data_IF_825981746385
#
_entry.id   IF_825981746385
#
_cell.length_a   1.000
_cell.length_b   1.000
_cell.length_c   1.000
_cell.angle_alpha   90.00
_cell.angle_beta   90.00
_cell.angle_gamma   90.00
#
_symmetry.space_group_name_H-M   'P 1'
#
loop_
_entity.id
_entity.type
_entity.pdbx_description
1 polymer ?
#
# COMPACT_ATOMS: atom_id res chain seq x y z
N UNK A 1 -15.46 39.43 -48.02
CA UNK A 1 -14.28 39.63 -48.06
C UNK A 1 -13.30 39.72 -47.15
N UNK A 2 -13.03 38.21 -46.60
CA UNK A 2 -11.99 37.43 -47.15
C UNK A 2 -10.85 37.78 -46.73
N UNK A 3 -10.38 37.50 -45.43
CA UNK A 3 -9.17 36.68 -45.66
C UNK A 3 -7.77 37.46 -45.27
N UNK A 4 -6.77 37.30 -44.91
CA UNK A 4 -6.71 35.73 -43.83
C UNK A 4 -5.24 36.59 -42.81
N UNK A 5 -4.63 35.39 -42.04
CA UNK A 5 -3.45 34.92 -41.36
C UNK A 5 -2.01 35.90 -41.26
N UNK A 6 -1.16 35.62 -40.40
CA UNK A 6 -0.69 34.85 -39.62
C UNK A 6 -0.16 35.32 -38.41
N UNK A 7 -0.27 34.37 -37.68
CA UNK A 7 1.06 34.51 -36.02
C UNK A 7 0.47 33.77 -35.11
N UNK A 8 0.58 32.22 -34.95
CA UNK A 8 0.26 31.01 -34.00
C UNK A 8 1.74 31.21 -32.72
N UNK A 9 0.72 31.56 -31.40
CA UNK A 9 0.92 30.96 -30.27
C UNK A 9 0.12 30.15 -29.75
N UNK A 10 1.05 29.05 -29.15
CA UNK A 10 0.29 28.04 -28.77
C UNK A 10 0.73 27.93 -26.98
N UNK A 11 -0.49 26.83 -26.99
CA UNK A 11 -0.38 26.56 -25.40
C UNK A 11 -1.66 27.36 -24.29
N UNK A 12 -2.91 27.52 -24.88
CA UNK A 12 -4.59 27.26 -23.98
C UNK A 12 -4.17 26.11 -23.60
N UNK A 13 -3.79 26.45 -22.27
CA UNK A 13 -4.06 25.07 -21.35
C UNK A 13 -5.30 24.55 -20.57
N UNK A 14 -6.01 23.75 -20.92
CA UNK A 14 -7.08 22.98 -20.20
C UNK A 14 -7.96 23.80 -19.42
N UNK A 15 -7.01 24.68 -18.07
CA UNK A 15 -7.22 25.05 -16.92
C UNK A 15 -8.31 26.68 -17.50
N UNK A 16 -7.72 26.95 -19.01
CA UNK A 16 -8.45 28.20 -19.08
C UNK A 16 -10.25 27.99 -20.05
N UNK A 17 -10.06 26.45 -20.04
CA UNK A 17 -11.82 26.19 -20.78
C UNK A 17 -12.83 25.76 -19.40
N UNK A 18 -12.05 25.15 -18.16
CA UNK A 18 -12.58 25.28 -16.79
C UNK A 18 -12.97 26.56 -16.16
N UNK A 19 -12.46 27.78 -16.35
CA UNK A 19 -12.27 28.76 -15.78
C UNK A 19 -14.12 29.74 -16.54
N UNK A 20 -14.25 28.90 -17.50
CA UNK A 20 -15.50 29.60 -18.14
C UNK A 20 -16.55 28.76 -17.94
N UNK A 21 -16.50 27.93 -17.54
CA UNK A 21 -18.12 27.15 -16.60
C UNK A 21 -18.57 27.44 -15.54
N UNK A 22 -17.58 27.97 -14.55
CA UNK A 22 -18.18 28.36 -12.83
C UNK A 22 -19.23 29.62 -13.04
N UNK A 23 -19.12 30.19 -13.82
CA UNK A 23 -20.31 31.68 -13.55
C UNK A 23 -22.07 30.96 -14.01
N UNK A 24 -22.13 29.91 -13.50
CA UNK A 24 -23.58 29.70 -12.98
C UNK A 24 -23.19 29.34 -11.53
N UNK A 25 -24.77 29.80 -11.09
CA UNK A 25 -25.03 30.18 -9.79
C UNK A 25 -25.18 28.54 -9.58
N UNK A 26 -24.19 27.65 -8.91
CA UNK A 26 -24.98 26.05 -8.28
C UNK A 26 -25.81 26.36 -7.31
N UNK A 27 -27.22 25.79 -8.02
CA UNK A 27 -28.32 25.55 -7.60
C UNK A 27 -28.29 24.79 -6.08
N UNK A 28 -27.72 24.94 -5.19
CA UNK A 28 -28.35 23.52 -3.92
C UNK A 28 -28.39 22.10 -4.28
N UNK A 29 -27.37 21.17 -4.04
CA UNK A 29 -27.26 19.72 -3.70
C UNK A 29 -26.23 19.16 -3.67
N UNK A 30 -25.22 19.23 -3.04
CA UNK A 30 -23.57 18.24 -3.50
C UNK A 30 -24.23 16.82 -3.34
N UNK A 31 -24.06 16.16 -4.49
CA UNK A 31 -24.14 14.46 -4.45
C UNK A 31 -23.16 13.77 -3.54
N UNK A 32 -23.81 14.04 -2.21
CA UNK A 32 -23.28 13.11 -1.21
C UNK A 32 -22.41 11.72 -1.64
N UNK A 33 -21.21 11.54 -1.51
CA UNK A 33 -20.78 10.12 -1.97
C UNK A 33 -21.69 9.08 -1.02
N UNK A 34 -22.24 7.33 -1.56
CA UNK A 34 -23.22 6.80 -1.38
C UNK A 34 -22.50 6.23 0.14
N UNK A 35 -23.41 6.79 1.20
CA UNK A 35 -22.85 6.30 2.64
C UNK A 35 -24.38 4.79 3.14
N UNK A 36 -23.61 4.02 3.15
CA UNK A 36 -24.73 2.76 3.39
C UNK A 36 -25.79 2.92 4.21
N UNK A 37 -25.25 3.36 5.83
CA UNK A 37 -26.15 3.81 6.79
C UNK A 37 -27.22 4.71 5.84
N UNK A 38 -27.14 5.50 5.43
CA UNK A 38 -27.99 6.38 4.88
C UNK A 38 -29.18 5.53 3.93
N UNK A 39 -27.96 5.13 2.71
CA UNK A 39 -29.10 4.45 1.82
C UNK A 39 -29.62 3.34 2.00
N UNK A 40 -29.57 2.69 3.33
CA UNK A 40 -30.21 1.20 4.06
C UNK A 40 -31.18 2.04 5.38
N UNK A 41 -31.54 3.40 5.27
CA UNK A 41 -32.39 3.89 5.91
C UNK A 41 -32.20 3.63 7.24
N UNK A 42 -31.04 3.63 7.88
CA UNK A 42 -31.06 3.76 8.87
C UNK A 42 -29.61 4.21 9.68
N UNK A 43 -29.44 5.83 9.60
CA UNK A 43 -28.48 6.43 9.42
C UNK A 43 -28.15 7.04 11.13
N UNK A 44 -28.73 6.56 12.04
CA UNK A 44 -28.96 7.15 13.23
C UNK A 44 -29.55 5.92 14.30
N UNK A 45 -29.13 4.42 13.78
CA UNK A 45 -29.56 3.37 14.80
C UNK A 45 -28.81 3.11 15.44
N UNK A 46 -29.22 3.20 16.30
CA UNK A 46 -28.09 2.35 17.96
C UNK A 46 -27.66 1.09 17.72
N UNK A 47 -29.06 0.24 17.82
CA UNK A 47 -28.38 -1.38 17.16
C UNK A 47 -27.54 -1.19 16.00
N UNK A 48 -27.98 -0.94 15.19
CA UNK A 48 -26.77 -1.15 13.97
C UNK A 48 -25.61 -0.50 14.26
N UNK A 49 -25.97 0.91 14.95
CA UNK A 49 -24.38 1.15 15.21
C UNK A 49 -23.71 0.42 16.22
N UNK A 50 -24.22 -0.17 17.13
CA UNK A 50 -23.64 -1.35 18.20
C UNK A 50 -22.97 -2.34 17.24
N UNK A 51 -23.55 -2.88 16.56
CA UNK A 51 -23.22 -4.13 15.92
C UNK A 51 -22.06 -3.70 14.73
N UNK A 52 -22.11 -2.39 14.21
CA UNK A 52 -20.95 -2.03 13.60
C UNK A 52 -19.84 -1.89 14.56
N UNK A 53 -19.86 -1.15 15.51
CA UNK A 53 -18.83 -0.77 16.42
C UNK A 53 -18.50 -2.80 16.97
N UNK A 54 -19.05 -3.29 17.35
CA UNK A 54 -18.80 -5.11 18.11
C UNK A 54 -18.14 -5.55 16.89
N UNK A 55 -18.35 -5.09 15.47
CA UNK A 55 -17.51 -5.71 14.51
C UNK A 55 -16.20 -5.41 14.26
N UNK A 56 -15.97 -3.92 14.75
CA UNK A 56 -14.51 -3.42 14.84
C UNK A 56 -13.69 -4.04 15.89
N UNK A 57 -14.27 -4.08 16.63
CA UNK A 57 -13.49 -3.94 18.53
C UNK A 57 -13.27 -5.68 18.46
N UNK A 58 -13.76 -6.53 17.26
CA UNK A 58 -13.40 -7.89 17.63
C UNK A 58 -11.98 -8.18 16.74
N UNK A 59 -10.85 -8.63 17.32
CA UNK A 59 -9.50 -8.60 16.79
C UNK A 59 -9.54 -9.68 15.66
N UNK A 60 -10.68 -10.92 15.78
CA UNK A 60 -10.85 -11.77 15.49
C UNK A 60 -11.46 -11.81 13.86
N UNK A 61 -12.33 -10.72 14.22
CA UNK A 61 -12.99 -10.24 12.99
C UNK A 61 -12.44 -10.30 11.33
N UNK A 62 -12.87 -10.32 10.58
CA UNK A 62 -12.10 -10.23 8.85
C UNK A 62 -11.83 -8.93 8.34
N UNK A 63 -11.83 -7.83 9.30
CA UNK A 63 -11.67 -6.46 9.32
C UNK A 63 -10.37 -6.16 9.10
N UNK A 64 -9.34 -7.39 9.59
CA UNK A 64 -7.73 -7.22 9.46
C UNK A 64 -7.19 -5.53 10.16
N UNK A 65 -7.96 -4.77 10.68
CA UNK A 65 -7.51 -3.96 11.39
C UNK A 65 -6.90 -4.67 13.09
N UNK A 66 -6.72 -5.63 13.18
CA UNK A 66 -5.90 -6.26 14.65
C UNK A 66 -6.80 -5.83 15.30
N UNK A 67 -5.71 -4.97 16.46
CA UNK A 67 -6.99 -4.55 17.87
C UNK A 67 -6.86 -2.94 18.00
N UNK A 68 -7.03 -2.46 16.77
CA UNK A 68 -6.76 -1.15 16.45
C UNK A 68 -7.74 -0.23 17.45
N UNK A 69 -8.95 -0.47 17.44
CA UNK A 69 -10.57 0.21 17.66
C UNK A 69 -10.25 -0.14 19.10
N UNK A 70 -10.15 -1.35 19.90
CA UNK A 70 -9.77 -1.80 21.32
C UNK A 70 -9.20 -0.72 22.35
N UNK A 71 -7.76 -0.31 21.07
CA UNK A 71 -6.92 0.41 22.33
C UNK A 71 -7.12 1.83 21.48
N UNK A 72 -7.89 2.07 20.69
CA UNK A 72 -8.58 4.09 20.65
C UNK A 72 -9.25 4.01 21.76
N UNK A 73 -10.09 2.94 22.22
CA UNK A 73 -11.20 2.90 23.27
C UNK A 73 -10.87 3.18 24.46
N UNK A 74 -9.49 2.10 24.54
CA UNK A 74 -8.77 2.12 25.98
C UNK A 74 -8.20 3.50 26.20
N UNK A 75 -7.66 4.08 25.09
CA UNK A 75 -6.64 5.25 25.04
C UNK A 75 -7.61 6.31 25.58
N UNK A 76 -8.84 6.35 24.87
CA UNK A 76 -9.88 7.26 25.46
C UNK A 76 -10.75 7.35 26.77
N UNK A 77 -10.23 6.73 27.46
CA UNK A 77 -10.57 6.07 28.57
C UNK A 77 -9.41 5.68 29.47
N UNK A 78 -7.92 6.27 29.50
CA UNK A 78 -6.52 6.21 30.20
C UNK A 78 -6.76 4.79 30.82
N UNK A 79 -6.54 3.70 30.13
CA UNK A 79 -6.51 2.60 30.07
C UNK A 79 -5.79 1.80 29.17
N UNK A 80 -4.57 2.27 28.83
CA UNK A 80 -3.75 1.68 27.76
C UNK A 80 -2.94 0.83 27.91
N UNK A 81 -2.69 0.59 29.27
CA UNK A 81 -1.83 -0.93 29.72
C UNK A 81 -2.93 -2.15 29.58
N UNK A 82 -3.79 -1.91 29.73
CA UNK A 82 -4.86 -3.50 29.42
C UNK A 82 -4.10 -4.49 28.08
N UNK A 83 -4.51 -5.33 28.93
CA UNK A 83 -4.16 -6.77 27.60
C UNK A 83 -5.53 -6.57 27.01
N UNK A 84 -4.46 -6.79 25.61
CA UNK A 84 -6.30 -7.02 24.95
C UNK A 84 -5.60 -8.64 23.91
N UNK A 85 -4.97 -9.25 24.45
CA UNK A 85 -4.47 -10.42 23.84
C UNK A 85 -6.12 -11.71 22.93
N UNK A 86 -6.60 -11.57 24.27
CA UNK A 86 -7.89 -12.12 24.12
C UNK A 86 -9.01 -11.44 24.61
N UNK A 87 -10.19 -10.77 23.81
CA UNK A 87 -10.66 -10.57 23.84
C UNK A 87 -12.32 -10.91 23.27
N UNK A 88 -13.58 -11.35 23.90
CA UNK A 88 -14.47 -11.31 23.44
C UNK A 88 -15.69 -10.40 23.56
N UNK A 89 -15.85 -10.59 22.45
CA UNK A 89 -17.20 -8.98 21.76
C UNK A 89 -18.33 -9.98 21.66
N UNK A 90 -19.77 -8.77 22.76
CA UNK A 90 -20.80 -9.29 22.71
C UNK A 90 -21.79 -8.57 22.28
N UNK A 91 -23.04 -8.74 21.87
CA UNK A 91 -24.26 -7.05 21.82
C UNK A 91 -25.45 -7.99 22.27
N UNK A 92 -26.19 -6.42 22.80
CA UNK A 92 -27.56 -6.94 23.29
C UNK A 92 -27.72 -7.62 24.29
N UNK A 93 -26.71 -7.85 25.48
CA UNK A 93 -26.85 -9.04 26.62
C UNK A 93 -27.91 -8.46 27.45
N UNK A 94 -28.43 -9.82 27.42
CA UNK A 94 -29.47 -9.59 28.72
C UNK A 94 -28.88 -9.63 30.82
N UNK A 95 -28.93 -8.64 31.38
CA UNK A 95 -29.38 -8.99 32.78
C UNK A 95 -30.12 -9.79 33.36
N UNK A 96 -29.64 -10.10 34.56
CA UNK A 96 -30.60 -10.72 36.02
C UNK A 96 -31.99 -10.01 36.36
N UNK A 97 -31.70 -8.75 35.80
CA UNK A 97 -33.00 -7.84 35.98
C UNK A 97 -33.89 -7.09 34.37
N UNK A 98 -33.18 -8.98 33.36
CA UNK A 98 -33.54 -7.57 31.91
C UNK A 98 -33.49 -6.78 31.12
N UNK A 99 -32.84 -5.91 31.81
CA UNK A 99 -31.88 -4.85 31.37
C UNK A 99 -31.00 -5.77 29.98
N UNK A 100 -30.14 -4.37 29.23
CA UNK A 100 -30.00 -5.10 27.99
C UNK A 100 -28.56 -3.96 28.06
N UNK A 101 -27.83 -4.61 27.95
CA UNK A 101 -26.21 -4.13 27.06
C UNK A 101 -25.92 -4.20 25.81
N UNK A 102 -25.69 -2.84 25.46
CA UNK A 102 -25.79 -2.79 23.97
C UNK A 102 -24.35 -3.37 23.12
N UNK A 103 -23.24 -3.28 23.85
CA UNK A 103 -21.92 -4.04 23.84
C UNK A 103 -21.27 -4.39 24.99
N UNK A 104 -20.89 -5.45 25.08
CA UNK A 104 -20.08 -6.16 26.10
C UNK A 104 -18.63 -6.58 25.88
N UNK A 105 -17.25 -5.81 25.95
CA UNK A 105 -16.26 -6.25 25.46
C UNK A 105 -15.33 -7.30 27.27
N UNK A 106 -15.21 -8.25 27.23
CA UNK A 106 -14.27 -9.16 27.94
C UNK A 106 -13.06 -9.03 27.55
N UNK A 107 -11.83 -8.11 28.06
CA UNK A 107 -10.86 -8.58 27.97
C UNK A 107 -10.37 -9.60 29.33
N UNK A 108 -8.97 -9.99 29.04
CA UNK A 108 -8.50 -11.12 30.09
C UNK A 108 -8.57 -10.64 31.77
N UNK A 109 -8.58 -9.12 32.31
CA UNK A 109 -8.77 -8.35 33.27
C UNK A 109 -9.52 -7.31 33.55
N UNK A 110 -10.02 -7.16 32.38
CA UNK A 110 -11.43 -6.00 32.59
C UNK A 110 -12.40 -6.26 31.76
N UNK A 111 -13.73 -6.23 32.24
CA UNK A 111 -14.95 -5.97 31.42
C UNK A 111 -15.27 -4.42 31.18
N UNK A 112 -15.65 -4.23 29.84
CA UNK A 112 -15.54 -2.97 29.77
C UNK A 112 -17.38 -3.52 28.60
N UNK A 113 -18.15 -2.56 29.77
CA UNK A 113 -19.44 -2.23 29.06
C UNK A 113 -19.93 -1.07 28.45
N UNK A 114 -20.24 -1.14 27.13
CA UNK A 114 -20.72 0.15 26.48
C UNK A 114 -21.90 0.05 26.20
N UNK A 115 -22.95 1.59 26.78
CA UNK A 115 -23.69 1.80 26.44
C UNK A 115 -23.72 2.61 25.41
N UNK A 116 -24.14 2.59 24.06
CA UNK A 116 -24.30 3.68 22.85
C UNK A 116 -25.55 4.07 22.42
N UNK A 117 -25.53 5.45 23.28
CA UNK A 117 -26.73 6.33 22.77
C UNK A 117 -26.33 7.65 21.90
N UNK A 118 -27.10 7.30 20.60
CA UNK A 118 -27.14 7.90 19.33
C UNK A 118 -28.00 9.12 19.25
N UNK A 119 -29.45 8.62 19.67
CA UNK A 119 -30.71 9.64 19.51
C UNK A 119 -31.42 9.63 21.21
N UNK A 120 -31.49 8.53 21.47
CA UNK A 120 -32.35 7.90 22.87
C UNK A 120 -31.60 8.79 23.79
N UNK A 121 -32.13 9.31 24.94
CA UNK A 121 -31.72 9.89 26.00
C UNK A 121 -31.13 8.60 27.22
N UNK A 122 -30.57 8.88 27.93
CA UNK A 122 -29.72 7.88 28.99
C UNK A 122 -30.56 7.15 29.83
N UNK A 123 -31.30 6.44 29.98
CA UNK A 123 -32.31 5.91 30.99
C UNK A 123 -32.31 4.49 31.50
N UNK A 124 -30.62 3.94 31.75
CA UNK A 124 -30.21 3.03 31.61
C UNK A 124 -30.08 2.22 33.51
N UNK A 125 -29.53 1.12 33.77
CA UNK A 125 -29.53 0.79 35.22
C UNK A 125 -27.82 0.13 34.96
N UNK A 126 -27.19 1.72 34.96
CA UNK A 126 -25.64 1.30 34.67
C UNK A 126 -24.46 0.66 35.43
N UNK A 127 -25.34 1.12 36.78
CA UNK A 127 -24.72 -0.03 38.11
C UNK A 127 -25.30 -0.91 37.55
N UNK A 128 -26.22 -1.68 37.40
CA UNK A 128 -26.51 -3.04 36.84
C UNK A 128 -25.91 -3.89 35.75
N UNK A 129 -25.70 -2.99 34.78
CA UNK A 129 -24.66 -3.35 33.75
C UNK A 129 -23.42 -3.58 34.07
N UNK A 130 -22.25 -2.87 35.26
CA UNK A 130 -21.35 -3.43 35.96
C UNK A 130 -21.45 -3.93 36.41
N UNK A 131 -22.26 -4.52 37.26
CA UNK A 131 -22.27 -5.52 38.53
C UNK A 131 -22.63 -6.59 38.05
N UNK A 132 -23.77 -6.94 37.26
CA UNK A 132 -23.31 -7.79 35.99
C UNK A 132 -22.49 -8.74 35.29
N UNK A 133 -21.64 -7.62 34.59
CA UNK A 133 -20.54 -7.80 33.77
C UNK A 133 -19.43 -8.22 34.48
N UNK A 134 -19.19 -7.97 35.86
CA UNK A 134 -18.39 -7.89 36.85
C UNK A 134 -18.12 -9.58 37.33
N UNK A 135 -19.67 -9.88 37.60
CA UNK A 135 -19.95 -11.53 38.40
C UNK A 135 -19.79 -12.56 36.82
N UNK A 136 -20.11 -11.54 35.81
CA UNK A 136 -20.19 -12.87 34.33
C UNK A 136 -18.79 -13.35 34.42
N UNK A 137 -17.96 -12.04 34.28
CA UNK A 137 -16.89 -12.76 33.71
C UNK A 137 -15.25 -13.17 34.97
N UNK A 138 -15.94 -12.35 36.05
CA UNK A 138 -15.38 -12.62 37.09
C UNK A 138 -14.23 -11.44 37.39
N UNK A 139 -14.05 -10.67 36.64
CA UNK A 139 -13.54 -9.42 36.28
C UNK A 139 -13.59 -8.15 36.99
N UNK A 140 -13.13 -7.12 37.30
CA UNK A 140 -13.58 -5.71 37.26
C UNK A 140 -13.95 -5.43 36.08
N UNK A 141 -15.21 -4.47 36.21
CA UNK A 141 -15.72 -4.17 35.66
C UNK A 141 -16.07 -2.80 35.03
N UNK A 142 -16.36 -2.15 34.12
CA UNK A 142 -16.23 -0.97 34.19
C UNK A 142 -17.20 -0.35 33.24
N UNK A 143 -17.99 0.72 33.00
CA UNK A 143 -18.99 1.36 31.73
C UNK A 143 -18.26 2.38 31.52
N UNK A 144 -19.32 2.26 29.53
CA UNK A 144 -18.33 3.32 28.76
C UNK A 144 -20.30 3.78 28.42
N UNK A 145 -20.28 5.30 28.59
CA UNK A 145 -21.57 5.86 27.49
C UNK A 145 -20.97 6.49 26.31
N UNK A 146 -21.17 5.81 25.44
CA UNK A 146 -20.38 5.98 23.94
C UNK A 146 -21.64 6.73 22.81
N UNK A 147 -21.40 8.21 23.06
CA UNK A 147 -22.03 9.27 22.20
C UNK A 147 -21.87 10.10 21.03
N UNK A 148 -22.39 10.59 20.16
CA UNK A 148 -22.20 11.46 19.34
C UNK A 148 -21.82 12.96 19.96
N UNK A 149 -23.27 13.38 20.72
CA UNK A 149 -22.71 14.72 20.95
C UNK A 149 -22.78 14.76 22.89
N UNK A 150 -22.17 15.70 23.19
CA UNK A 150 -22.11 15.97 24.92
C UNK A 150 -23.55 16.27 25.10
N UNK A 151 -23.80 15.42 26.27
CA UNK A 151 -25.43 15.67 26.70
C UNK A 151 -25.23 17.13 27.00
N UNK A 152 -26.14 18.09 26.80
CA UNK A 152 -26.49 19.66 27.03
C UNK A 152 -26.79 19.99 28.29
N UNK A 153 -27.26 19.01 28.98
CA UNK A 153 -27.98 19.28 30.31
C UNK A 153 -27.64 18.61 31.32
N UNK A 154 -27.07 17.67 31.72
CA UNK A 154 -26.63 16.91 33.00
C UNK A 154 -25.18 17.15 32.67
N UNK A 155 -24.63 17.11 34.15
CA UNK A 155 -23.61 16.47 34.46
C UNK A 155 -23.68 14.78 34.52
N UNK A 156 -22.51 13.69 33.80
CA UNK A 156 -22.99 11.87 33.77
C UNK A 156 -22.84 12.00 35.18
N UNK A 157 -22.47 12.46 36.09
CA UNK A 157 -22.23 12.22 37.66
C UNK A 157 -23.44 12.49 38.24
N UNK A 158 -23.96 13.48 37.92
CA UNK A 158 -25.15 13.69 38.79
C UNK A 158 -26.37 12.64 38.24
N UNK A 159 -26.35 12.33 37.42
CA UNK A 159 -27.13 11.57 36.11
C UNK A 159 -27.93 10.55 37.21
N UNK A 160 -29.35 9.93 36.66
CA UNK A 160 -30.05 8.71 37.53
C UNK A 160 -28.97 7.34 37.42
N UNK A 161 -29.19 7.76 36.08
CA UNK A 161 -28.62 6.11 35.64
C UNK A 161 -27.43 6.25 35.75
N UNK A 162 -26.51 7.27 36.70
CA UNK A 162 -25.21 6.60 36.99
C UNK A 162 -25.11 6.51 38.32
N UNK A 163 -26.11 6.42 39.02
CA UNK A 163 -26.27 6.41 40.58
C UNK A 163 -25.22 4.98 40.92
N UNK A 164 -23.80 5.50 41.97
CA UNK A 164 -23.56 4.38 42.63
C UNK A 164 -22.42 4.24 41.72
N UNK A 165 -21.65 4.74 40.79
CA UNK A 165 -20.67 5.08 39.91
C UNK A 165 -19.87 5.91 40.34
N UNK A 166 -18.83 6.14 39.98
CA UNK A 166 -17.77 6.85 39.69
C UNK A 166 -16.87 7.40 38.76
N UNK A 167 -17.51 8.72 37.97
CA UNK A 167 -17.00 8.89 36.73
C UNK A 167 -15.34 9.44 36.78
N UNK A 168 -14.94 8.75 35.70
CA UNK A 168 -13.45 8.19 35.68
C UNK A 168 -12.74 7.15 36.61
N UNK A 169 -13.48 6.33 36.90
CA UNK A 169 -12.91 5.36 37.60
C UNK A 169 -13.97 4.29 37.20
N UNK A 170 -14.93 4.08 37.31
CA UNK A 170 -15.66 3.06 37.05
C UNK A 170 -16.99 3.24 35.65
N UNK A 171 -17.13 5.07 35.17
CA UNK A 171 -17.87 5.08 34.67
C UNK A 171 -17.30 6.54 33.54
N UNK A 172 -17.39 6.21 32.25
CA UNK A 172 -16.67 6.84 31.39
C UNK A 172 -17.78 7.13 30.52
N UNK A 173 -17.22 8.74 30.21
CA UNK A 173 -18.32 9.84 28.75
C UNK A 173 -17.51 9.85 27.87
N UNK A 174 -17.97 8.87 26.86
CA UNK A 174 -16.92 8.97 25.58
C UNK A 174 -17.85 9.47 24.18
N UNK A 175 -17.03 10.29 23.55
CA UNK A 175 -17.37 11.15 22.49
C UNK A 175 -17.07 10.08 21.23
N UNK A 176 -17.87 9.69 20.20
CA UNK A 176 -17.73 9.06 19.18
C UNK A 176 -16.67 9.73 18.56
N UNK A 177 -16.34 11.22 18.14
CA UNK A 177 -15.31 12.19 17.78
C UNK A 177 -13.73 11.69 18.60
N UNK A 178 -13.77 11.67 19.91
CA UNK A 178 -12.97 10.95 20.77
C UNK A 178 -12.09 9.80 20.93
N UNK A 179 -13.34 8.99 20.27
CA UNK A 179 -13.06 7.56 19.55
C UNK A 179 -12.07 7.34 18.42
N UNK A 180 -13.10 8.58 17.29
CA UNK A 180 -12.39 8.53 16.22
C UNK A 180 -11.19 8.92 16.27
N UNK A 181 -11.08 9.66 16.90
CA UNK A 181 -9.79 10.83 16.84
C UNK A 181 -8.48 10.02 17.41
N UNK A 182 -8.75 8.92 18.22
CA UNK A 182 -7.42 7.93 18.78
C UNK A 182 -7.44 7.10 17.83
N UNK A 183 -8.82 6.19 17.22
CA UNK A 183 -8.76 5.12 16.00
C UNK A 183 -8.13 5.66 14.47
N UNK A 184 -8.15 6.66 13.86
CA UNK A 184 -7.70 7.62 12.77
C UNK A 184 -6.20 8.01 13.05
N UNK A 185 -5.78 8.56 14.31
CA UNK A 185 -4.46 8.72 14.81
C UNK A 185 -3.23 6.96 14.46
N UNK A 186 -3.85 5.67 14.97
CA UNK A 186 -3.32 4.85 14.31
C UNK A 186 -3.03 4.33 13.40
N UNK A 187 -3.94 4.57 12.47
CA UNK A 187 -4.85 3.76 11.09
C UNK A 187 -3.62 3.70 10.16
N UNK A 188 -2.21 4.62 10.40
CA UNK A 188 -1.21 4.33 9.50
C UNK A 188 -0.55 3.54 9.81
N UNK A 189 -0.20 2.85 10.79
CA UNK A 189 0.43 1.60 12.04
C UNK A 189 -0.61 0.07 11.28
N UNK A 190 -1.97 0.31 11.45
CA UNK A 190 -2.77 -0.86 10.74
C UNK A 190 -3.00 -0.85 9.53
N UNK A 191 -3.21 -0.41 8.72
CA UNK A 191 -3.51 0.14 7.16
C UNK A 191 -3.05 -0.81 6.39
N UNK A 192 -1.86 -1.18 6.72
CA UNK A 192 -1.16 -2.28 5.63
C UNK A 192 -1.68 -3.55 4.95
N UNK A 193 -2.23 -3.92 6.69
CA UNK A 193 -2.63 -5.74 6.26
C UNK A 193 -4.37 -5.20 6.00
N UNK A 194 -4.66 -4.14 6.45
CA UNK A 194 -6.08 -4.03 6.10
C UNK A 194 -6.72 -4.29 5.25
N UNK A 195 -8.59 -5.13 5.62
CA UNK A 195 -9.63 -5.29 4.56
C UNK A 195 -10.01 -4.23 3.87
N UNK A 196 -10.04 -3.74 2.79
CA UNK A 196 -10.23 -2.59 2.56
C UNK A 196 -11.29 -2.19 2.09
N UNK A 197 -12.19 -3.63 2.49
CA UNK A 197 -13.99 -3.05 2.81
C UNK A 197 -14.04 -2.72 3.90
N UNK A 198 -13.36 -3.10 4.98
CA UNK A 198 -13.67 -2.79 5.97
C UNK A 198 -13.28 -1.62 6.54
N UNK A 199 -11.81 -0.62 5.60
CA UNK A 199 -11.45 0.39 6.00
C UNK A 199 -12.82 1.20 5.37
N UNK A 200 -13.33 1.22 4.35
CA UNK A 200 -14.86 2.01 3.73
C UNK A 200 -16.02 1.97 4.88
N UNK A 201 -16.20 0.50 5.18
CA UNK A 201 -17.15 0.98 5.93
C UNK A 201 -17.22 1.32 7.28
N UNK A 202 -15.80 1.88 8.04
CA UNK A 202 -15.32 2.44 8.97
C UNK A 202 -15.35 4.00 8.42
N UNK A 203 -15.01 3.81 7.53
CA UNK A 203 -14.86 4.89 6.92
C UNK A 203 -16.02 6.02 6.65
N UNK A 204 -17.32 4.99 6.18
CA UNK A 204 -18.72 5.35 5.87
C UNK A 204 -19.43 5.47 7.50
N UNK A 205 -18.95 4.58 7.92
CA UNK A 205 -19.56 4.49 9.32
C UNK A 205 -18.63 6.26 10.54
N UNK A 206 -17.59 6.56 10.39
CA UNK A 206 -17.15 7.56 10.75
C UNK A 206 -17.69 9.06 10.24
N UNK A 207 -17.89 9.16 8.99
CA UNK A 207 -18.67 9.93 7.91
C UNK A 207 -20.03 9.91 8.85
N UNK A 208 -21.07 9.26 8.97
CA UNK A 208 -22.45 9.18 9.16
C UNK A 208 -22.65 9.45 10.78
N UNK A 209 -21.13 9.06 12.05
CA UNK A 209 -21.91 9.10 13.20
C UNK A 209 -20.53 10.45 14.35
N UNK A 210 -19.56 11.00 12.98
CA UNK A 210 -18.99 12.53 13.59
C UNK A 210 -19.53 13.55 13.35
N UNK A 211 -20.05 14.01 14.37
CA UNK A 211 -20.43 15.39 14.27
C UNK A 211 -19.33 16.51 14.03
N UNK A 212 -18.41 16.43 14.69
CA UNK A 212 -17.28 17.50 13.99
C UNK A 212 -16.82 17.31 12.52
N UNK A 213 -16.55 15.93 11.97
CA UNK A 213 -16.80 15.52 10.81
C UNK A 213 -17.83 16.34 9.68
N UNK A 214 -19.26 16.03 10.19
CA UNK A 214 -20.24 16.99 9.41
C UNK A 214 -20.29 18.36 9.37
N UNK A 215 -19.63 18.91 10.78
CA UNK A 215 -19.34 20.38 10.93
C UNK A 215 -18.13 20.80 9.49
N UNK A 216 -17.38 20.05 10.36
CA UNK A 216 -15.85 20.52 9.21
C UNK A 216 -16.67 20.46 7.78
N UNK A 217 -16.81 19.30 7.11
CA UNK A 217 -17.45 19.20 5.87
C UNK A 217 -18.56 20.09 5.09
N UNK A 218 -19.05 20.49 6.13
CA UNK A 218 -20.24 22.05 6.41
C UNK A 218 -19.67 23.12 6.21
N UNK A 219 -18.68 23.37 6.53
CA UNK A 219 -17.88 24.70 6.97
C UNK A 219 -16.81 24.90 5.67
N UNK A 220 -16.56 23.55 5.34
CA UNK A 220 -15.37 23.77 4.16
C UNK A 220 -15.18 23.34 3.00
N UNK A 221 -16.84 23.96 2.44
CA UNK A 221 -17.21 22.89 1.53
C UNK A 221 -16.47 24.02 -0.41
N UNK A 222 -15.40 25.10 0.36
CA UNK A 222 -14.49 25.29 -0.63
C UNK A 222 -13.08 25.32 -0.55
N UNK A 223 -12.94 24.98 0.82
CA UNK A 223 -11.37 25.43 1.28
C UNK A 223 -10.65 24.01 1.24
N UNK A 224 -11.61 22.91 1.45
CA UNK A 224 -11.24 21.47 1.51
C UNK A 224 -10.71 20.52 0.00
N UNK A 225 -11.62 21.36 -0.63
CA UNK A 225 -11.54 20.70 -2.03
C UNK A 225 -10.30 21.14 -2.55
N UNK A 226 -10.38 22.39 -2.31
CA UNK A 226 -9.40 23.12 -3.00
C UNK A 226 -7.95 22.52 -2.17
N UNK A 227 -7.71 22.37 -1.13
CA UNK A 227 -6.42 21.69 -0.19
C UNK A 227 -6.69 20.11 -0.69
N UNK A 228 -7.96 19.21 -0.30
CA UNK A 228 -7.95 18.07 -1.06
C UNK A 228 -7.01 17.52 -2.77
N UNK A 229 -7.54 18.56 -3.62
CA UNK A 229 -6.97 18.80 -4.86
C UNK A 229 -5.80 19.24 -4.85
N UNK A 230 -5.28 20.29 -4.00
CA UNK A 230 -3.96 20.61 -3.75
C UNK A 230 -2.71 19.48 -3.61
N UNK A 231 -3.70 18.28 -2.67
CA UNK A 231 -2.78 17.22 -1.86
C UNK A 231 -2.48 16.01 -2.97
N UNK A 232 -3.75 15.89 -4.01
CA UNK A 232 -3.95 14.91 -4.28
C UNK A 232 -2.81 15.40 -5.62
N UNK A 233 -3.20 16.55 -6.09
CA UNK A 233 -2.14 17.11 -7.25
C UNK A 233 -0.71 17.36 -7.15
N UNK A 234 -0.57 17.18 -5.68
CA UNK A 234 0.93 17.14 -4.94
C UNK A 234 1.25 15.39 -5.25
N UNK A 235 0.42 14.61 -4.82
CA UNK A 235 0.72 13.42 -4.45
C UNK A 235 0.40 12.87 -5.78
N UNK A 236 -0.26 13.04 -6.82
CA UNK A 236 0.06 12.84 -8.28
C UNK A 236 1.24 13.08 -9.10
N UNK A 237 1.43 14.41 -8.64
CA UNK A 237 2.82 15.52 -9.12
C UNK A 237 3.87 14.64 -8.89
N UNK A 238 4.26 14.09 -7.35
CA UNK A 238 5.19 12.68 -6.47
C UNK A 238 5.00 11.56 -7.78
N UNK A 239 4.06 10.99 -7.73
CA UNK A 239 4.11 9.72 -8.92
C UNK A 239 4.03 10.08 -9.96
N UNK A 240 3.97 10.77 -10.64
CA UNK A 240 4.35 11.53 -12.15
C UNK A 240 6.05 11.77 -12.14
N UNK A 241 6.35 12.43 -11.05
CA UNK A 241 7.89 12.92 -10.86
C UNK A 241 8.91 11.88 -10.31
N UNK A 242 8.20 10.61 -9.64
CA UNK A 242 8.52 9.58 -9.31
C UNK A 242 8.86 8.35 -11.11
N UNK A 243 7.93 8.52 -11.62
CA UNK A 243 7.86 7.44 -12.97
C UNK A 243 8.76 8.50 -13.66
N UNK A 244 8.83 9.75 -13.82
CA UNK A 244 9.63 10.24 -14.84
C UNK A 244 10.93 10.05 -14.69
N UNK A 245 10.97 10.45 -13.26
CA UNK A 245 13.01 9.83 -12.57
C UNK A 245 13.22 8.26 -13.33
N UNK A 246 12.32 7.38 -12.52
CA UNK A 246 12.53 6.14 -13.60
C UNK A 246 12.25 6.04 -14.60
N UNK A 247 11.82 6.52 -15.81
CA UNK A 247 11.48 6.62 -16.94
C UNK A 247 13.11 7.21 -17.68
N UNK A 248 13.30 8.34 -16.95
CA UNK A 248 14.88 8.66 -16.97
C UNK A 248 15.95 7.42 -16.76
N UNK A 249 16.11 7.08 -15.58
CA UNK A 249 17.04 6.36 -15.05
C UNK A 249 17.32 5.41 -15.92
N UNK A 250 15.83 4.45 -16.33
CA UNK A 250 15.80 3.33 -17.22
C UNK A 250 16.71 3.93 -18.57
N UNK A 251 16.05 4.91 -19.14
CA UNK A 251 16.76 5.77 -20.50
C UNK A 251 18.38 5.67 -20.38
N UNK A 252 18.34 6.56 -19.07
CA UNK A 252 20.27 6.47 -19.16
C UNK A 252 20.99 5.02 -19.18
N UNK A 253 20.16 4.44 -18.38
CA UNK A 253 21.05 2.69 -18.02
C UNK A 253 20.81 1.98 -19.88
N UNK A 254 20.07 2.30 -20.57
CA UNK A 254 20.08 1.87 -21.91
C UNK A 254 20.79 2.41 -23.16
N UNK A 255 20.98 4.13 -22.66
CA UNK A 255 22.08 4.34 -23.64
C UNK A 255 23.59 4.28 -23.09
N UNK A 256 23.41 4.29 -21.70
CA UNK A 256 25.04 3.38 -20.88
C UNK A 256 25.47 2.30 -21.25
N UNK A 257 24.46 1.37 -21.78
CA UNK A 257 24.50 -0.28 -22.20
C UNK A 257 25.52 -0.03 -23.54
N UNK A 258 24.09 0.47 -24.37
CA UNK A 258 24.46 0.93 -25.66
C UNK A 258 25.64 1.45 -26.23
N UNK A 259 26.40 2.16 -25.51
CA UNK A 259 27.82 2.93 -25.61
C UNK A 259 28.85 1.56 -25.26
N UNK A 260 28.89 1.12 -23.69
CA UNK A 260 29.93 -0.46 -23.47
C UNK A 260 29.35 -1.09 -24.70
N UNK A 261 28.31 -1.89 -25.16
CA UNK A 261 27.84 -2.27 -25.96
C UNK A 261 29.13 -1.98 -27.34
N UNK A 262 28.86 -0.97 -28.07
CA UNK A 262 29.60 -0.49 -29.48
C UNK A 262 31.16 -0.76 -28.96
N UNK A 263 31.56 0.04 -27.79
CA UNK A 263 32.97 -0.11 -27.39
C UNK A 263 33.80 -1.51 -27.52
N UNK A 264 32.87 -2.28 -26.73
CA UNK A 264 33.30 -3.99 -26.52
C UNK A 264 33.88 -4.45 -27.94
N UNK A 265 32.29 -4.56 -28.95
CA UNK A 265 32.13 -4.38 -30.46
C UNK A 265 33.53 -4.20 -31.23
N UNK A 266 33.56 -3.05 -30.78
CA UNK A 266 35.26 -2.22 -32.05
C UNK A 266 35.98 -3.25 -31.10
N UNK A 267 36.72 -2.88 -30.18
CA UNK A 267 37.79 -3.61 -29.41
C UNK A 267 37.92 -5.42 -30.17
N UNK A 268 37.25 -5.77 -29.17
CA UNK A 268 36.83 -7.69 -29.79
C UNK A 268 36.81 -7.40 -31.29
N UNK A 269 36.79 -6.70 -32.73
CA UNK A 269 36.64 -6.65 -34.19
C UNK A 269 38.30 -6.01 -34.27
N UNK A 270 38.43 -5.36 -33.41
CA UNK A 270 40.02 -4.86 -33.89
C UNK A 270 40.94 -5.63 -33.09
N UNK A 271 41.11 -6.51 -32.33
CA UNK A 271 42.14 -6.74 -31.46
C UNK A 271 41.98 -8.48 -30.79
N UNK A 272 40.93 -8.92 -31.38
CA UNK A 272 40.88 -10.48 -30.85
C UNK A 272 41.04 -11.41 -32.05
N UNK A 273 40.79 -13.12 -31.63
CA UNK A 273 40.92 -14.22 -32.28
C UNK A 273 39.49 -14.66 -32.69
N UNK A 274 38.78 -14.20 -31.90
CA UNK A 274 36.70 -14.13 -31.90
C UNK A 274 36.50 -13.57 -32.84
N UNK A 275 35.21 -13.88 -33.65
CA UNK A 275 34.76 -12.85 -34.24
C UNK A 275 33.00 -12.49 -33.62
N UNK A 276 32.88 -11.49 -33.26
CA UNK A 276 31.17 -11.45 -32.30
C UNK A 276 30.23 -11.25 -33.16
N UNK A 277 29.15 -12.16 -33.61
CA UNK A 277 28.43 -12.27 -34.66
C UNK A 277 27.13 -11.97 -33.82
N UNK A 278 26.54 -10.68 -34.24
CA UNK A 278 24.64 -10.76 -34.02
C UNK A 278 24.96 -10.55 -32.30
N UNK A 279 24.08 -9.67 -31.92
CA UNK A 279 23.28 -8.90 -30.94
C UNK A 279 22.31 -8.80 -30.36
N UNK A 280 21.77 -8.84 -30.04
CA UNK A 280 20.58 -8.94 -29.89
C UNK A 280 20.32 -7.85 -28.39
N UNK A 281 20.13 -6.67 -28.46
CA UNK A 281 19.46 -5.78 -27.50
C UNK A 281 17.85 -5.71 -27.04
N UNK A 282 17.67 -6.84 -26.21
CA UNK A 282 15.76 -6.59 -26.53
C UNK A 282 15.68 -5.97 -24.88
N UNK A 283 14.86 -5.11 -25.14
CA UNK A 283 13.52 -4.15 -23.88
C UNK A 283 13.23 -5.12 -23.20
N UNK A 284 12.73 -6.14 -23.64
CA UNK A 284 12.36 -7.32 -22.81
C UNK A 284 12.94 -8.66 -23.05
N UNK A 285 13.11 -9.22 -21.61
CA UNK A 285 12.95 -10.70 -21.62
C UNK A 285 11.67 -11.63 -22.12
N UNK A 286 11.06 -12.21 -23.37
CA UNK A 286 10.29 -12.99 -23.05
C UNK A 286 10.88 -14.40 -22.77
N UNK A 287 10.64 -14.96 -21.79
CA UNK A 287 10.05 -16.07 -21.03
C UNK A 287 9.27 -16.93 -22.15
N UNK A 288 9.71 -18.07 -22.62
CA UNK A 288 8.88 -18.42 -23.08
C UNK A 288 6.96 -19.04 -22.49
N UNK A 289 6.45 -17.88 -21.67
CA UNK A 289 5.05 -18.35 -21.44
C UNK A 289 4.42 -16.92 -21.51
N UNK A 290 3.47 -16.81 -21.74
CA UNK A 290 2.87 -15.28 -21.40
C UNK A 290 2.15 -15.43 -20.19
N UNK A 291 2.35 -15.21 -18.93
CA UNK A 291 2.05 -15.33 -18.04
C UNK A 291 1.27 -13.65 -17.23
N UNK A 292 -0.23 -13.59 -17.86
CA UNK A 292 -0.46 -12.22 -16.89
C UNK A 292 0.10 -10.97 -16.74
N UNK A 293 -0.27 -10.05 -17.97
CA UNK A 293 -0.19 -8.67 -17.41
C UNK A 293 -1.00 -8.28 -16.22
N UNK A 294 0.47 -7.58 -15.18
CA UNK A 294 0.33 -6.78 -14.05
C UNK A 294 0.61 -5.15 -14.19
N UNK A 295 -0.02 -4.53 -13.75
CA UNK A 295 0.14 -3.30 -13.67
C UNK A 295 1.48 -2.48 -13.87
N UNK A 296 2.38 -2.86 -13.22
CA UNK A 296 4.10 -3.46 -13.63
C UNK A 296 4.66 -3.87 -14.27
N UNK A 297 4.68 -4.04 -15.48
CA UNK A 297 5.53 -4.72 -16.20
C UNK A 297 6.99 -4.65 -15.91
N UNK A 298 7.50 -6.06 -15.54
CA UNK A 298 9.06 -5.82 -15.22
C UNK A 298 9.73 -5.56 -16.40
N UNK A 299 11.12 -4.39 -16.21
CA UNK A 299 11.81 -4.06 -17.01
C UNK A 299 13.04 -4.99 -16.85
N UNK A 300 12.84 -5.64 -17.36
CA UNK A 300 14.55 -6.57 -17.28
C UNK A 300 15.29 -6.04 -18.93
N UNK A 301 16.34 -5.38 -18.71
CA UNK A 301 17.57 -5.06 -19.58
C UNK A 301 18.30 -6.30 -20.10
N UNK A 302 18.33 -7.01 -21.07
CA UNK A 302 18.92 -8.07 -21.48
C UNK A 302 19.98 -8.23 -22.81
N UNK A 303 21.37 -8.48 -22.16
CA UNK A 303 22.35 -8.17 -23.60
C UNK A 303 22.94 -9.52 -23.56
N UNK A 304 23.11 -9.79 -25.25
CA UNK A 304 23.34 -11.29 -25.42
C UNK A 304 24.74 -10.91 -26.19
N UNK A 305 25.90 -11.44 -26.37
CA UNK A 305 27.36 -11.63 -27.29
C UNK A 305 27.13 -13.27 -27.45
N UNK A 306 27.09 -13.33 -28.50
CA UNK A 306 27.02 -14.38 -29.47
C UNK A 306 29.16 -14.59 -30.33
N UNK A 307 29.75 -15.46 -29.25
CA UNK A 307 31.03 -15.41 -29.82
C UNK A 307 31.24 -16.46 -30.19
N UNK A 308 32.12 -16.05 -31.82
CA UNK A 308 32.75 -17.44 -32.68
C UNK A 308 34.17 -17.54 -32.82
N UNK A 309 34.63 -18.46 -32.31
CA UNK A 309 35.86 -18.53 -32.99
C UNK A 309 36.81 -19.82 -34.11
N UNK A 310 36.81 -18.84 -35.04
CA UNK A 310 37.36 -19.54 -36.41
C UNK A 310 38.38 -20.33 -36.66
N UNK A 311 39.28 -20.39 -35.39
CA UNK A 311 40.85 -21.31 -35.11
C UNK A 311 40.23 -22.66 -34.77
N UNK A 312 39.13 -22.53 -34.01
CA UNK A 312 38.92 -23.89 -33.11
C UNK A 312 38.56 -25.12 -33.78
N UNK A 313 38.58 -25.34 -35.64
CA UNK A 313 38.76 -26.33 -36.65
C UNK A 313 37.40 -26.94 -36.22
N UNK A 314 36.24 -26.91 -35.49
CA UNK A 314 35.30 -27.11 -35.34
C UNK A 314 33.98 -25.91 -35.30
N UNK A 315 33.63 -26.55 -36.91
CA UNK A 315 32.87 -25.24 -37.61
C UNK A 315 31.25 -24.49 -36.90
N UNK A 316 31.30 -25.61 -35.86
CA UNK A 316 29.54 -25.37 -35.54
C UNK A 316 29.61 -25.00 -34.25
N UNK A 317 30.66 -24.47 -33.11
CA UNK A 317 31.00 -24.17 -31.87
C UNK A 317 30.74 -22.64 -31.29
N UNK A 318 29.28 -22.16 -31.18
CA UNK A 318 28.81 -20.79 -30.96
C UNK A 318 29.13 -20.65 -28.82
N UNK A 319 29.65 -19.77 -28.37
CA UNK A 319 29.79 -19.73 -27.01
C UNK A 319 29.13 -18.60 -26.82
N UNK A 320 27.49 -18.33 -26.27
CA UNK A 320 26.80 -17.51 -25.98
C UNK A 320 26.92 -17.07 -24.42
N UNK A 321 27.08 -15.50 -24.45
CA UNK A 321 27.11 -14.92 -23.16
C UNK A 321 25.98 -14.01 -23.36
N UNK A 322 25.23 -14.47 -21.80
CA UNK A 322 24.32 -12.72 -21.97
C UNK A 322 24.17 -12.95 -20.21
N UNK A 323 24.36 -11.25 -20.37
CA UNK A 323 24.21 -10.63 -19.54
C UNK A 323 22.89 -10.12 -18.92
N UNK A 324 22.28 -10.07 -17.70
CA UNK A 324 21.39 -9.53 -16.99
C UNK A 324 20.96 -8.48 -16.34
N UNK A 325 20.54 -7.20 -16.54
CA UNK A 325 20.92 -6.13 -16.22
C UNK A 325 19.79 -5.55 -14.86
N UNK A 326 19.60 -6.53 -13.63
CA UNK A 326 18.70 -5.75 -12.76
C UNK A 326 18.00 -4.48 -12.43
N UNK A 327 16.79 -4.12 -13.26
CA UNK A 327 16.43 -2.82 -12.47
C UNK A 327 15.29 -2.72 -11.73
N UNK A 328 14.91 -3.91 -11.11
CA UNK A 328 13.57 -4.50 -10.42
C UNK A 328 14.08 -3.81 -8.68
N UNK A 329 12.44 -3.39 -8.85
CA UNK A 329 12.74 -2.65 -7.24
C UNK A 329 12.29 -3.67 -6.11
N UNK A 330 13.19 -4.36 -5.45
CA UNK A 330 12.58 -4.89 -4.15
C UNK A 330 11.36 -4.39 -3.33
N UNK A 331 10.25 -4.71 -3.98
CA UNK A 331 8.75 -3.96 -3.52
C UNK A 331 8.37 -4.79 -2.07
N UNK A 332 8.93 -6.16 -1.46
CA UNK A 332 8.85 -6.85 -0.79
C UNK A 332 7.49 -7.90 -0.88
N UNK A 333 6.89 -7.54 -1.96
CA UNK A 333 5.50 -8.65 -2.03
C UNK A 333 6.34 -9.88 -3.24
N UNK A 334 7.66 -9.98 -3.30
CA UNK A 334 8.22 -10.69 -4.16
C UNK A 334 9.45 -11.11 -3.36
N UNK A 335 9.56 -12.54 -2.99
CA UNK A 335 10.61 -13.06 -2.43
C UNK A 335 11.75 -13.29 -3.92
N UNK A 336 13.04 -12.78 -3.80
CA UNK A 336 14.07 -12.60 -4.46
C UNK A 336 14.90 -13.62 -3.84
N UNK A 337 14.17 -14.92 -4.28
CA UNK A 337 15.19 -16.27 -4.20
C UNK A 337 17.27 -15.37 -4.60
N UNK A 338 17.67 -15.74 -3.37
CA UNK A 338 18.96 -15.52 -3.72
C UNK A 338 20.10 -15.53 -4.99
N UNK A 339 18.97 -16.12 -5.49
CA UNK A 339 19.74 -16.66 -7.05
C UNK A 339 19.90 -15.87 -7.94
N UNK A 340 18.93 -14.82 -7.65
CA UNK A 340 17.87 -13.69 -9.01
C UNK A 340 18.58 -12.19 -8.91
N UNK A 341 19.74 -11.75 -7.96
CA UNK A 341 20.42 -10.83 -7.59
C UNK A 341 19.53 -9.75 -6.80
N UNK A 342 19.97 -8.57 -7.02
CA UNK A 342 19.27 -7.53 -6.38
C UNK A 342 18.88 -6.46 -7.25
N UNK A 343 17.94 -5.17 -7.16
CA UNK A 343 18.42 -3.79 -7.68
C UNK A 343 19.71 -3.53 -8.26
N UNK A 344 20.25 -2.83 -9.12
CA UNK A 344 21.51 -2.40 -9.80
C UNK A 344 22.43 -3.60 -10.35
N UNK A 345 22.07 -4.71 -9.58
CA UNK A 345 22.75 -6.04 -10.22
C UNK A 345 23.06 -5.79 -11.98
N UNK A 346 24.24 -6.65 -12.32
CA UNK A 346 24.99 -7.72 -13.39
C UNK A 346 24.97 -8.89 -13.09
N UNK A 347 23.69 -9.54 -13.93
CA UNK A 347 24.10 -10.95 -14.08
C UNK A 347 24.86 -11.54 -15.25
N UNK A 348 25.77 -12.44 -15.11
CA UNK A 348 26.28 -13.22 -16.29
C UNK A 348 26.33 -14.59 -16.36
N UNK A 349 25.48 -15.19 -17.56
CA UNK A 349 26.03 -16.72 -17.92
C UNK A 349 25.99 -16.98 -19.55
N UNK A 350 27.14 -18.30 -19.70
CA UNK A 350 27.06 -18.71 -20.38
C UNK A 350 26.98 -20.04 -20.96
N UNK A 351 26.49 -20.09 -22.22
CA UNK A 351 26.17 -21.54 -22.72
C UNK A 351 26.85 -21.70 -24.39
N UNK A 352 26.48 -23.33 -24.50
CA UNK A 352 27.08 -23.20 -25.99
C UNK A 352 25.93 -23.16 -26.85
N UNK A 353 25.56 -22.68 -28.27
CA UNK A 353 24.72 -22.06 -28.71
C UNK A 353 23.82 -21.31 -28.28
N UNK A 354 22.35 -20.60 -28.95
CA UNK A 354 21.83 -20.12 -28.68
C UNK A 354 20.60 -19.63 -29.68
N UNK A 355 19.61 -18.51 -29.15
CA UNK A 355 18.58 -18.83 -29.99
C UNK A 355 18.27 -18.60 -31.29
N UNK A 356 17.95 -19.70 -32.20
CA UNK A 356 18.55 -20.11 -33.66
C UNK A 356 19.22 -20.68 -34.23
N UNK A 357 20.22 -21.67 -33.39
CA UNK A 357 21.14 -22.13 -33.89
C UNK A 357 20.77 -23.64 -33.11
N UNK A 358 21.96 -24.93 -34.08
CA UNK A 358 21.66 -26.42 -33.94
C UNK A 358 21.83 -26.82 -32.40
N UNK A 359 22.47 -26.01 -31.45
CA UNK A 359 22.85 -26.12 -30.26
C UNK A 359 22.28 -25.20 -29.22
N UNK A 360 21.71 -26.28 -28.14
CA UNK A 360 20.65 -25.86 -27.06
C UNK A 360 21.32 -25.26 -26.15
N UNK A 361 20.55 -24.21 -25.29
CA UNK A 361 21.09 -23.39 -24.05
C UNK A 361 21.12 -24.18 -23.02
N UNK A 362 20.50 -25.16 -23.19
CA UNK A 362 20.71 -26.49 -21.90
C UNK A 362 22.63 -26.86 -21.76
N UNK A 363 23.55 -26.82 -22.47
CA UNK A 363 24.88 -26.73 -22.31
C UNK A 363 25.58 -25.55 -21.31
N UNK A 364 25.57 -25.83 -20.08
CA UNK A 364 25.56 -24.59 -19.68
C UNK A 364 26.89 -24.57 -19.38
N UNK A 365 28.42 -23.60 -19.05
CA UNK A 365 29.40 -23.21 -19.18
C UNK A 365 29.53 -22.57 -17.54
N UNK A 366 28.99 -21.76 -17.44
CA UNK A 366 29.02 -21.05 -15.81
C UNK A 366 27.78 -22.00 -14.83
N UNK A 367 29.22 -22.36 -13.71
CA UNK A 367 28.70 -22.65 -12.88
C UNK A 367 29.23 -21.69 -11.27
N UNK A 368 27.96 -21.19 -10.56
CA UNK A 368 26.28 -21.67 -10.54
C UNK A 368 25.74 -21.23 -12.42
N UNK A 369 24.85 -21.33 -12.59
CA UNK A 369 24.47 -20.78 -13.94
C UNK A 369 24.18 -19.55 -14.22
N UNK A 370 23.97 -18.79 -13.18
CA UNK A 370 23.80 -17.44 -12.65
C UNK A 370 24.56 -17.04 -12.06
N UNK A 371 25.57 -16.03 -12.75
CA UNK A 371 26.50 -15.84 -11.63
C UNK A 371 26.61 -13.57 -11.66
N UNK A 372 26.84 -13.24 -10.48
CA UNK A 372 26.65 -12.00 -10.06
C UNK A 372 28.34 -11.37 -10.39
N UNK A 373 28.20 -10.30 -11.30
CA UNK A 373 29.36 -10.06 -11.42
C UNK A 373 29.52 -8.59 -10.23
N UNK A 374 30.94 -8.77 -9.58
CA UNK A 374 31.23 -7.87 -8.75
C UNK A 374 31.17 -6.04 -9.34
N UNK A 375 30.20 -5.53 -10.16
CA UNK A 375 30.22 -4.22 -10.18
C UNK A 375 28.83 -3.90 -10.77
N UNK A 376 27.94 -3.14 -10.52
CA UNK A 376 27.18 -2.48 -10.37
C UNK A 376 26.02 -1.39 -11.87
N UNK A 377 25.16 -1.33 -11.94
CA UNK A 377 24.93 -0.50 -13.04
C UNK A 377 25.26 0.64 -12.77
N UNK A 378 25.50 1.30 -11.65
CA UNK A 378 26.27 3.14 -11.63
C UNK A 378 27.39 3.07 -11.29
N UNK A 379 28.04 1.91 -11.55
CA UNK A 379 29.89 2.38 -11.77
C UNK A 379 30.18 2.73 -12.55
N UNK A 380 31.27 3.15 -12.73
CA UNK A 380 31.83 3.83 -14.50
C UNK A 380 31.54 2.74 -15.48
N UNK A 381 31.52 3.11 -16.54
CA UNK A 381 31.43 2.78 -17.84
C UNK A 381 32.87 1.63 -18.00
N UNK A 382 34.42 2.42 -17.95
CA UNK A 382 35.44 1.27 -17.36
C UNK A 382 35.20 0.38 -16.34
N UNK A 383 34.64 0.36 -15.53
CA UNK A 383 35.01 -0.78 -14.71
C UNK A 383 33.67 -1.94 -14.71
N UNK A 384 32.63 -1.37 -15.83
CA UNK A 384 31.73 -2.37 -16.22
C UNK A 384 31.83 -3.12 -17.42
N UNK A 385 32.93 -2.22 -18.21
CA UNK A 385 33.76 -3.12 -19.72
C UNK A 385 34.95 -4.26 -18.90
N UNK A 386 35.29 -3.31 -18.32
CA UNK A 386 36.45 -4.18 -17.42
C UNK A 386 35.93 -5.81 -16.65
N UNK A 387 34.82 -5.07 -16.44
CA UNK A 387 34.30 -7.19 -15.47
C UNK A 387 33.46 -7.70 -16.70
N UNK A 388 33.11 -7.31 -17.98
CA UNK A 388 32.26 -8.00 -19.11
C UNK A 388 33.76 -8.49 -19.26
N UNK A 389 34.17 -7.93 -20.29
CA UNK A 389 36.02 -8.59 -20.35
C UNK A 389 36.15 -9.87 -19.50
N UNK A 390 36.53 -9.07 -18.35
CA UNK A 390 37.37 -10.40 -17.24
C UNK A 390 36.30 -11.96 -17.06
N UNK A 391 34.98 -11.45 -17.71
CA UNK A 391 34.30 -12.52 -17.67
C UNK A 391 33.90 -13.51 -19.25
N UNK A 392 34.16 -12.42 -19.73
CA UNK A 392 34.11 -13.40 -21.34
C UNK A 392 35.45 -14.09 -21.61
N UNK A 393 36.86 -13.61 -20.67
CA UNK A 393 38.01 -14.23 -21.04
C UNK A 393 37.72 -15.21 -20.54
N UNK A 394 37.50 -15.77 -18.44
CA UNK A 394 37.64 -16.51 -17.80
C UNK A 394 36.88 -17.41 -18.64
N UNK A 395 35.78 -17.18 -19.76
CA UNK A 395 34.97 -17.96 -20.03
C UNK A 395 35.91 -18.84 -21.58
N UNK A 396 36.44 -18.12 -22.24
CA UNK A 396 36.99 -18.00 -23.62
C UNK A 396 38.12 -19.31 -22.88
N UNK A 397 39.01 -18.82 -21.65
CA UNK A 397 40.18 -19.36 -21.63
C UNK A 397 39.52 -20.69 -21.10
N UNK A 398 38.34 -21.15 -20.18
CA UNK A 398 37.95 -22.29 -19.66
C UNK A 398 37.83 -23.30 -21.23
N UNK A 399 36.67 -22.99 -21.90
CA UNK A 399 36.76 -24.06 -23.42
C UNK A 399 37.20 -23.44 -24.35
N UNK A 400 38.24 -22.67 -25.05
CA UNK A 400 39.16 -22.73 -26.38
C UNK A 400 40.75 -22.62 -25.85
N UNK A 401 40.26 -22.67 -24.46
CA UNK A 401 42.10 -22.82 -24.06
C UNK A 401 43.28 -21.63 -24.89
N UNK A 402 42.40 -20.18 -25.45
CA UNK A 402 42.96 -19.05 -25.35
C UNK A 402 43.02 -17.69 -24.76
#
# INVERSE_FOLDING_TARGET
MINEMNGIDESGTWHDAIARFTEVPVSSAEATRPNIFRIAGFPRRETVSSNVLAYFFDPAEDHCLKDMMLKALLRTIHKEDMDVSDVSVSTEVSTDKNNRIDILLDLPELSIVIENKVDSGLNNDLADYRSWAAKHSGNEAIVVVLHPFPFDNFALADHPSAQGLVVEQDLFDVLYDDLFRNALGMLGEYSLDANPRAVDLLQQFIDNYSPERKQKKMNNTSTDIVQFVSQANGIEQQLVNVRKSFENYTEAVHSKLQTIHKDLISQWTEESPVNGKSVTLANNWEWPTPKRHKPFDNQYYAQSFKLENPGSGDMGRVITCEFFLNVEFNDGYVSSDPEYGSFNTIWYKAYWGGYGTKQKPEVRITKPYHQILDVKLEDSNEDIKNAVEAAVERTLKTCWNI
#
